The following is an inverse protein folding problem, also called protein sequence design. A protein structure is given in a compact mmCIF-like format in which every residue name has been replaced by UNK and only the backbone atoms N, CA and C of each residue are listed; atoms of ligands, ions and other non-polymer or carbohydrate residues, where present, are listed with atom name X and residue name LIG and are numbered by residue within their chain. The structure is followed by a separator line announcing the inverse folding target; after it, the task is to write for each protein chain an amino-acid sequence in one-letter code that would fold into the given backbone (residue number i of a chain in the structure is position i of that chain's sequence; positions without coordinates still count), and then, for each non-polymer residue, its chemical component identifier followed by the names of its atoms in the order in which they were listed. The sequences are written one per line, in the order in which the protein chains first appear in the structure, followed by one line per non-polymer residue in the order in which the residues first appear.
data_IF_411144983791
#
_entry.id   IF_411144983791
#
_cell.length_a   1.000
_cell.length_b   1.000
_cell.length_c   1.000
_cell.angle_alpha   90.00
_cell.angle_beta   90.00
_cell.angle_gamma   90.00
#
_symmetry.space_group_name_H-M   'P 1'
#
loop_
_entity.id
_entity.type
_entity.pdbx_description
1 polymer ?
#
# COMPACT_ATOMS: atom_id res chain seq x y z
N UNK A 1 11.48 0.49 1.27
CA UNK A 1 10.33 -0.13 0.71
C UNK A 1 10.90 -0.07 -0.78
N UNK A 2 10.55 0.65 -1.60
CA UNK A 2 10.93 0.30 -2.76
C UNK A 2 11.74 -0.14 -3.49
N UNK A 3 13.30 0.36 -3.06
CA UNK A 3 14.29 -0.47 -3.34
C UNK A 3 13.97 -2.53 -2.98
N UNK A 4 13.80 -2.05 -1.74
CA UNK A 4 13.41 -3.73 -1.41
C UNK A 4 12.77 -4.08 -2.58
N UNK A 5 10.97 -3.63 -2.65
CA UNK A 5 10.41 -4.32 -3.97
C UNK A 5 10.82 -4.45 -5.18
N UNK A 6 11.70 -3.69 -5.69
CA UNK A 6 12.66 -3.79 -7.27
C UNK A 6 13.42 -5.10 -7.24
N UNK A 7 13.99 -5.12 -6.26
CA UNK A 7 14.89 -6.43 -5.71
C UNK A 7 14.74 -7.60 -5.76
N UNK A 8 13.56 -7.50 -4.45
CA UNK A 8 12.40 -8.60 -4.42
C UNK A 8 11.52 -9.26 -5.89
N UNK A 9 11.21 -8.18 -6.97
CA UNK A 9 10.78 -8.50 -7.95
C UNK A 9 11.26 -9.32 -8.92
N UNK A 10 12.89 -8.40 -8.65
CA UNK A 10 13.77 -9.87 -9.88
C UNK A 10 14.34 -10.21 -8.79
N UNK A 11 13.81 -10.99 -7.93
CA UNK A 11 14.23 -12.35 -7.60
C UNK A 11 14.69 -12.33 -6.48
N UNK A 12 15.90 -11.35 -5.66
CA UNK A 12 16.30 -11.24 -4.91
C UNK A 12 15.27 -11.56 -3.34
N UNK A 13 16.65 -12.52 -2.63
CA UNK A 13 15.51 -12.79 -1.56
C UNK A 13 16.51 -12.32 -0.33
N UNK A 14 15.86 -12.06 1.23
CA UNK A 14 17.03 -11.60 2.06
C UNK A 14 16.11 -11.83 3.62
N UNK A 15 16.72 -11.85 4.88
CA UNK A 15 16.08 -12.13 5.97
C UNK A 15 14.75 -11.40 5.72
N UNK A 16 15.15 -9.94 5.84
CA UNK A 16 14.37 -8.94 6.06
C UNK A 16 13.08 -8.95 4.87
N UNK A 17 12.24 -10.14 4.32
CA UNK A 17 11.27 -10.19 3.19
C UNK A 17 9.96 -10.29 3.99
N UNK A 18 10.24 -11.43 5.08
CA UNK A 18 8.99 -11.72 6.00
C UNK A 18 8.61 -10.59 6.43
N UNK A 19 9.35 -9.73 7.41
CA UNK A 19 8.82 -8.21 7.47
C UNK A 19 8.59 -7.39 7.19
N UNK A 20 9.07 -7.65 5.58
CA UNK A 20 8.23 -6.77 4.34
C UNK A 20 6.95 -7.04 4.16
N UNK A 21 6.80 -8.23 3.97
CA UNK A 21 5.57 -8.92 3.62
C UNK A 21 4.42 -8.53 4.60
N UNK A 22 4.52 -9.02 5.65
CA UNK A 22 3.31 -8.36 6.79
C UNK A 22 2.96 -6.59 7.10
N UNK A 23 4.27 -5.93 6.40
CA UNK A 23 4.14 -4.46 6.75
C UNK A 23 3.05 -4.18 5.61
N UNK A 24 3.72 -5.00 4.50
CA UNK A 24 2.45 -4.84 3.21
C UNK A 24 1.05 -5.17 3.36
N UNK A 25 1.13 -6.19 3.63
CA UNK A 25 -0.04 -7.11 3.71
C UNK A 25 -0.93 -6.06 5.16
N UNK A 26 -0.34 -5.31 6.10
CA UNK A 26 -1.14 -4.52 6.63
C UNK A 26 -1.84 -3.16 6.33
N UNK A 27 -1.35 -2.89 5.42
CA UNK A 27 -1.94 -1.63 4.78
C UNK A 27 -3.07 -2.02 4.08
N UNK A 28 -4.07 -3.18 4.21
CA UNK A 28 -4.94 -3.35 3.97
C UNK A 28 -6.28 -2.53 4.96
N UNK A 29 -5.65 -2.80 5.89
CA UNK A 29 -7.00 -1.64 6.71
C UNK A 29 -6.83 -0.35 6.61
N UNK A 30 -5.77 0.17 5.67
CA UNK A 30 -6.23 1.64 5.04
C UNK A 30 -7.04 1.58 4.23
N UNK A 31 -7.35 0.47 3.26
CA UNK A 31 -8.03 0.37 1.57
C UNK A 31 -9.47 0.14 2.04
N UNK A 32 -9.96 -0.47 3.28
CA UNK A 32 -10.83 -0.69 4.13
C UNK A 32 -11.55 0.84 4.71
N UNK A 33 -10.74 1.37 5.68
CA UNK A 33 -10.65 2.83 5.86
C UNK A 33 -11.51 3.80 4.30
N UNK A 34 -10.30 3.89 3.49
CA UNK A 34 -10.72 4.41 2.57
C UNK A 34 -12.22 4.07 1.76
N UNK A 35 -12.25 2.41 1.88
CA UNK A 35 -14.06 2.09 1.09
C UNK A 35 -15.15 2.39 1.86
N UNK A 36 -14.67 2.62 3.40
CA UNK A 36 -16.17 2.63 4.26
C UNK A 36 -16.09 3.99 4.81
N UNK A 37 -15.98 5.00 4.44
CA UNK A 37 -15.44 6.25 4.52
C UNK A 37 -15.73 7.36 3.51
N UNK A 38 -15.28 7.31 2.54
CA UNK A 38 -15.04 7.71 1.30
C UNK A 38 -16.03 7.26 0.07
N UNK A 39 -16.51 8.21 -0.60
CA UNK A 39 -17.17 8.19 -2.06
C UNK A 39 -15.73 7.45 -2.89
N UNK A 40 -17.10 6.29 -3.64
CA UNK A 40 -15.52 5.82 -4.58
C UNK A 40 -15.27 6.98 -5.66
N UNK A 41 -13.74 6.53 -6.18
CA UNK A 41 -13.52 7.96 -6.90
C UNK A 41 -13.48 9.28 -6.11
N UNK A 42 -13.60 9.26 -5.20
CA UNK A 42 -13.29 11.15 -4.52
C UNK A 42 -11.44 10.96 -3.87
N UNK A 43 -10.63 11.51 -4.89
CA UNK A 43 -9.62 11.66 -4.71
C UNK A 43 -8.94 12.21 -3.13
N UNK A 44 -10.11 13.57 -3.22
CA UNK A 44 -10.14 14.44 -2.03
C UNK A 44 -9.82 13.68 -0.61
N UNK A 45 -10.92 12.78 -0.46
CA UNK A 45 -11.15 12.29 0.66
C UNK A 45 -10.06 10.93 1.30
N UNK A 46 -9.78 11.60 2.18
CA UNK A 46 -8.30 11.14 3.28
C UNK A 46 -7.51 11.01 2.43
N UNK A 47 -6.47 11.99 2.11
CA UNK A 47 -5.87 12.06 1.00
C UNK A 47 -4.02 11.71 1.40
N UNK A 48 -3.68 12.02 3.02
CA UNK A 48 -2.76 10.93 3.34
C UNK A 48 -2.61 9.74 3.36
N UNK A 49 -4.06 9.34 3.82
CA UNK A 49 -3.97 7.60 3.69
C UNK A 49 -3.64 6.86 2.65
N UNK A 50 -4.59 7.60 1.61
CA UNK A 50 -4.15 7.42 -0.11
C UNK A 50 -2.83 7.56 -0.36
N UNK A 51 -2.18 8.34 -0.06
CA UNK A 51 -0.51 8.47 0.11
C UNK A 51 -0.01 7.76 0.22
N UNK A 52 0.14 7.19 1.87
CA UNK A 52 0.20 5.74 2.17
C UNK A 52 0.30 4.95 1.46
N UNK A 53 -1.03 4.61 0.80
CA UNK A 53 -1.65 3.62 -0.18
C UNK A 53 -0.58 3.29 -1.47
N UNK A 54 -0.29 4.34 -1.66
CA UNK A 54 1.00 4.91 -2.59
C UNK A 54 2.03 4.52 -2.90
N UNK A 55 2.33 4.66 -1.25
CA UNK A 55 3.82 4.48 -0.82
C UNK A 55 4.10 3.03 -0.75
N UNK A 56 2.49 2.01 -0.87
CA UNK A 56 2.94 0.38 -0.42
C UNK A 56 2.10 -0.32 -1.90
N UNK A 57 2.50 0.43 -3.18
CA UNK A 57 2.01 0.74 -4.29
C UNK A 57 0.66 -0.40 -4.35
N UNK A 58 -0.52 0.41 -3.77
CA UNK A 58 -1.72 0.14 -3.68
C UNK A 58 -2.11 1.51 -4.78
N UNK A 59 -3.02 0.89 -5.86
CA UNK A 59 -3.75 2.47 -6.54
C UNK A 59 -4.96 2.83 -5.89
N UNK A 60 -4.70 3.70 -4.85
CA UNK A 60 -5.61 4.37 -4.14
C UNK A 60 -6.69 5.25 -4.83
N UNK A 61 -6.32 5.30 -6.56
CA UNK A 61 -7.50 6.55 -7.49
C UNK A 61 -8.31 5.92 -7.74
N UNK A 62 -8.54 4.86 -7.83
CA UNK A 62 -10.21 3.70 -8.08
C UNK A 62 -10.63 3.30 -6.69
N UNK A 63 -10.02 3.37 -5.71
CA UNK A 63 -10.90 2.88 -4.38
C UNK A 63 -11.80 3.52 -3.82
#
# INVERSE_FOLDING_TARGET
WFQWYCRYFMGRRCPDDERQIRRWKAMKRHIIQVRRNCVSGDIRCRPRQRQALLQWAYDSRIM
#
